data_IF_378607286415
#
_entry.id   IF_378607286415
#
_cell.length_a   1.000
_cell.length_b   1.000
_cell.length_c   1.000
_cell.angle_alpha   90.00
_cell.angle_beta   90.00
_cell.angle_gamma   90.00
#
_symmetry.space_group_name_H-M   'P 1'
#
loop_
_entity.id
_entity.type
_entity.pdbx_description
1 polymer ?
#
# COMPACT_ATOMS: atom_id res chain seq x y z
N UNK A 1 -44.10 25.08 33.69
CA UNK A 1 -42.94 26.02 32.59
C UNK A 1 -43.83 25.82 31.20
N UNK A 2 -44.34 26.90 30.47
CA UNK A 2 -45.10 26.52 29.11
C UNK A 2 -43.64 26.91 28.28
N UNK A 3 -43.07 26.30 26.95
CA UNK A 3 -42.34 26.71 26.15
C UNK A 3 -42.93 27.64 25.62
N UNK A 4 -41.96 28.95 25.30
CA UNK A 4 -42.40 29.89 24.71
C UNK A 4 -42.10 29.52 23.06
N UNK A 5 -42.89 29.18 22.12
CA UNK A 5 -43.11 28.96 20.90
C UNK A 5 -43.01 30.30 20.58
N UNK A 6 -41.45 29.75 19.69
CA UNK A 6 -40.88 31.69 18.88
C UNK A 6 -42.10 31.32 17.84
N UNK A 7 -42.18 32.66 17.46
CA UNK A 7 -43.01 32.84 15.82
C UNK A 7 -42.23 32.94 14.81
N UNK A 8 -42.94 32.23 14.03
CA UNK A 8 -42.37 32.25 12.12
C UNK A 8 -42.28 33.57 11.95
N UNK A 9 -41.89 33.99 10.91
CA UNK A 9 -41.65 35.30 9.74
C UNK A 9 -43.44 34.72 9.52
N UNK A 10 -43.85 33.67 9.04
CA UNK A 10 -44.92 33.57 8.28
C UNK A 10 -46.34 34.07 9.19
N UNK A 11 -46.26 33.84 10.73
CA UNK A 11 -47.21 34.52 11.67
C UNK A 11 -46.89 36.28 12.02
N UNK A 12 -45.69 36.21 11.60
CA UNK A 12 -45.57 38.24 11.39
C UNK A 12 -46.30 38.53 10.89
N UNK A 13 -46.02 38.16 9.19
CA UNK A 13 -46.67 38.78 8.31
C UNK A 13 -48.34 38.28 8.92
N UNK A 14 -48.84 37.27 8.68
CA UNK A 14 -50.02 37.11 9.10
C UNK A 14 -50.94 38.06 9.72
N UNK A 15 -50.29 37.80 11.09
CA UNK A 15 -50.61 39.26 12.20
C UNK A 15 -50.52 40.61 11.61
N UNK A 16 -49.75 41.07 10.86
CA UNK A 16 -49.27 42.10 10.42
C UNK A 16 -50.64 42.52 9.84
N UNK A 17 -50.66 41.15 8.69
CA UNK A 17 -51.32 42.03 7.03
C UNK A 17 -52.63 41.66 7.58
N UNK A 18 -53.18 40.96 8.52
CA UNK A 18 -54.62 41.14 9.76
C UNK A 18 -55.28 42.26 9.72
N UNK A 19 -54.12 43.15 10.30
CA UNK A 19 -54.21 43.98 11.35
C UNK A 19 -54.07 45.19 10.30
N UNK A 20 -53.44 45.29 9.60
CA UNK A 20 -52.84 46.57 8.76
C UNK A 20 -53.67 46.56 7.52
N UNK A 21 -53.86 45.77 6.72
CA UNK A 21 -54.61 45.94 5.76
C UNK A 21 -55.67 45.27 5.63
N UNK A 22 -56.13 43.95 6.07
CA UNK A 22 -57.58 43.51 6.83
C UNK A 22 -58.35 44.52 7.97
N UNK A 23 -57.84 45.08 8.49
CA UNK A 23 -58.45 46.12 9.65
C UNK A 23 -58.47 45.37 10.80
N UNK A 24 -58.67 44.10 10.67
CA UNK A 24 -59.17 42.84 11.68
C UNK A 24 -58.56 43.75 13.34
N UNK A 25 -59.28 43.43 14.35
CA UNK A 25 -59.19 44.19 15.83
C UNK A 25 -58.58 42.78 16.24
N UNK A 26 -57.94 43.07 17.28
CA UNK A 26 -56.39 42.48 18.30
C UNK A 26 -57.25 41.45 18.77
N UNK A 27 -58.76 41.50 19.26
CA UNK A 27 -59.19 40.50 20.07
C UNK A 27 -59.55 39.06 19.13
N UNK A 28 -59.20 39.76 17.77
CA UNK A 28 -59.85 39.02 16.77
C UNK A 28 -58.45 37.48 16.07
N UNK A 29 -57.78 38.42 16.59
CA UNK A 29 -56.33 38.16 16.06
C UNK A 29 -55.92 36.86 16.84
N UNK A 30 -56.23 37.55 18.22
CA UNK A 30 -55.61 36.53 19.13
C UNK A 30 -56.74 35.27 19.32
N UNK A 31 -58.16 35.37 18.33
CA UNK A 31 -58.42 34.02 18.30
C UNK A 31 -58.31 33.18 17.10
N UNK A 32 -57.99 33.73 16.38
CA UNK A 32 -57.06 33.32 15.25
C UNK A 32 -55.76 32.61 15.56
N UNK A 33 -54.89 33.20 15.94
CA UNK A 33 -53.80 33.13 15.75
C UNK A 33 -53.15 32.23 17.50
N UNK A 34 -54.40 32.28 18.46
CA UNK A 34 -53.79 31.57 19.85
C UNK A 34 -52.53 32.07 20.24
N UNK A 35 -52.58 33.47 20.23
CA UNK A 35 -51.54 33.69 20.82
C UNK A 35 -52.08 35.11 21.77
N UNK A 36 -51.32 35.35 22.71
CA UNK A 36 -51.65 36.30 23.71
C UNK A 36 -51.62 37.69 23.11
N UNK A 37 -52.92 38.35 24.00
CA UNK A 37 -53.39 40.00 23.25
C UNK A 37 -51.96 40.89 23.82
N UNK A 38 -51.05 40.16 24.57
CA UNK A 38 -49.83 40.81 24.66
C UNK A 38 -48.66 40.74 23.72
N UNK A 39 -48.39 39.48 23.44
CA UNK A 39 -47.53 39.09 21.93
C UNK A 39 -48.42 39.81 21.05
N UNK A 40 -49.77 39.89 20.50
CA UNK A 40 -50.23 40.60 19.33
C UNK A 40 -49.77 42.06 19.54
N UNK A 41 -49.67 42.75 20.37
CA UNK A 41 -49.66 43.58 20.23
C UNK A 41 -47.85 44.50 20.51
N UNK A 42 -47.14 43.57 20.88
CA UNK A 42 -45.57 43.47 21.10
C UNK A 42 -45.40 43.98 19.23
N UNK A 43 -45.81 42.71 18.40
CA UNK A 43 -45.21 42.57 17.07
C UNK A 43 -46.02 43.72 16.54
N UNK A 44 -47.28 44.01 16.76
CA UNK A 44 -48.08 45.37 15.63
C UNK A 44 -46.75 46.70 16.00
N UNK A 45 -46.32 46.92 17.23
CA UNK A 45 -45.26 48.14 17.70
C UNK A 45 -44.31 47.69 17.24
N UNK A 46 -43.23 46.65 17.38
CA UNK A 46 -41.84 46.82 17.38
C UNK A 46 -41.73 45.67 15.81
N UNK A 47 -40.27 46.15 15.19
CA UNK A 47 -39.57 44.99 14.55
C UNK A 47 -39.40 43.55 14.61
N UNK A 48 -39.91 42.80 13.81
CA UNK A 48 -39.36 41.44 13.56
C UNK A 48 -37.94 41.63 14.50
N UNK A 49 -37.42 41.04 15.20
CA UNK A 49 -36.49 40.64 16.72
C UNK A 49 -36.44 39.36 16.28
N UNK A 50 -36.06 38.53 15.00
CA UNK A 50 -36.07 37.04 14.98
C UNK A 50 -34.75 36.39 15.97
N UNK A 51 -34.56 35.17 16.39
CA UNK A 51 -33.73 34.41 17.05
C UNK A 51 -32.26 35.23 17.31
N UNK A 52 -31.98 35.96 17.96
CA UNK A 52 -30.95 36.37 18.56
C UNK A 52 -29.96 35.45 19.02
N UNK A 53 -29.08 34.65 18.59
CA UNK A 53 -28.38 33.80 18.83
C UNK A 53 -27.79 34.69 20.42
N UNK A 54 -27.88 33.89 21.57
CA UNK A 54 -26.79 34.44 22.57
C UNK A 54 -25.23 34.48 22.48
N UNK A 55 -25.20 35.39 22.27
CA UNK A 55 -23.83 35.59 22.13
C UNK A 55 -22.90 34.95 23.17
N UNK A 56 -22.75 35.05 24.50
CA UNK A 56 -22.41 33.96 25.31
C UNK A 56 -23.94 32.94 26.46
N UNK A 57 -23.28 31.83 26.86
CA UNK A 57 -24.07 31.10 27.64
C UNK A 57 -22.86 30.71 29.00
N UNK A 58 -23.20 31.90 29.88
CA UNK A 58 -22.11 31.94 30.94
C UNK A 58 -22.29 30.28 31.86
N UNK A 59 -21.21 30.16 32.00
CA UNK A 59 -20.75 28.83 32.63
C UNK A 59 -20.32 29.01 34.48
N UNK A 60 -21.34 29.34 35.30
CA UNK A 60 -21.03 30.26 36.65
C UNK A 60 -20.29 29.35 37.48
N UNK A 61 -20.50 28.14 37.55
CA UNK A 61 -19.89 27.20 38.53
C UNK A 61 -18.61 26.89 37.92
N UNK A 62 -18.49 26.94 36.54
CA UNK A 62 -17.08 26.93 35.71
C UNK A 62 -16.43 27.94 35.98
N UNK A 63 -16.60 29.03 36.12
CA UNK A 63 -16.33 31.00 35.40
C UNK A 63 -14.49 30.65 36.83
N UNK A 64 -14.52 30.38 37.65
CA UNK A 64 -13.68 30.38 38.81
C UNK A 64 -12.10 29.26 37.67
N UNK A 65 -12.48 28.80 37.17
CA UNK A 65 -11.34 27.30 36.47
C UNK A 65 -11.45 28.09 35.25
N UNK A 66 -11.73 28.80 34.53
CA UNK A 66 -11.66 28.63 32.97
C UNK A 66 -10.18 29.07 32.58
N UNK A 67 -9.44 30.25 33.13
CA UNK A 67 -8.31 30.54 32.87
C UNK A 67 -7.02 29.08 33.46
N UNK A 68 -7.95 28.53 34.35
CA UNK A 68 -6.51 27.42 34.72
C UNK A 68 -6.48 26.30 33.70
N UNK A 69 -8.13 26.20 33.05
CA UNK A 69 -8.38 24.71 32.37
C UNK A 69 -7.56 25.56 30.89
N UNK A 70 -7.63 26.77 30.53
CA UNK A 70 -6.90 27.63 29.32
C UNK A 70 -5.43 27.23 29.01
N UNK A 71 -5.04 27.44 30.32
CA UNK A 71 -3.04 27.40 31.04
C UNK A 71 -3.06 25.73 30.87
N UNK A 72 -3.54 24.99 31.21
CA UNK A 72 -3.93 23.39 30.90
C UNK A 72 -3.98 22.73 29.24
N UNK A 73 -4.47 23.43 28.53
CA UNK A 73 -4.56 23.27 27.45
C UNK A 73 -3.81 24.05 26.28
N UNK A 74 -3.28 25.17 26.72
CA UNK A 74 -2.05 26.03 26.43
C UNK A 74 -0.83 25.28 26.40
N UNK A 75 -0.70 24.41 27.81
CA UNK A 75 0.78 23.79 28.03
C UNK A 75 0.51 22.52 27.59
N UNK A 76 -0.45 21.47 27.11
CA UNK A 76 -0.65 20.71 26.22
C UNK A 76 -0.33 20.79 24.63
N UNK A 77 0.15 21.90 24.33
CA UNK A 77 1.12 22.21 23.21
C UNK A 77 2.34 22.10 23.51
N UNK A 78 2.85 21.71 23.88
CA UNK A 78 4.78 21.38 24.29
C UNK A 78 4.55 19.94 24.33
N UNK A 79 3.51 19.41 24.93
CA UNK A 79 3.47 17.98 25.27
C UNK A 79 3.35 17.20 24.05
N UNK A 80 3.80 16.04 24.12
CA UNK A 80 3.40 14.33 23.16
C UNK A 80 1.78 14.36 22.82
N UNK A 81 1.64 13.82 21.78
CA UNK A 81 0.14 13.69 21.76
C UNK A 81 -0.47 12.92 22.81
N UNK A 82 -0.12 12.05 23.14
CA UNK A 82 -0.30 10.74 23.98
C UNK A 82 -0.54 11.24 25.52
N UNK A 83 0.05 12.47 25.79
CA UNK A 83 -0.01 12.73 26.99
C UNK A 83 -0.56 14.29 27.31
N UNK A 84 -1.32 14.80 25.96
CA UNK A 84 -2.15 15.80 26.44
C UNK A 84 -3.71 15.46 27.07
N UNK A 85 -4.12 16.49 28.09
CA UNK A 85 -4.79 16.14 28.46
C UNK A 85 -6.47 16.12 27.69
N UNK A 86 -7.55 14.97 28.06
CA UNK A 86 -8.53 14.79 27.63
C UNK A 86 -9.04 15.51 28.40
N UNK A 87 -10.63 15.63 28.25
CA UNK A 87 -11.70 16.61 28.58
C UNK A 87 -12.00 15.97 29.92
N UNK A 88 -11.83 14.59 30.19
CA UNK A 88 -12.20 13.86 31.49
C UNK A 88 -11.31 13.62 31.99
N UNK A 89 -10.15 14.16 32.00
CA UNK A 89 -8.89 14.44 32.52
C UNK A 89 -9.15 15.85 32.80
N UNK A 90 -9.19 16.64 32.40
CA UNK A 90 -9.50 17.87 33.21
C UNK A 90 -10.50 18.04 34.25
N UNK A 91 -11.65 17.41 34.24
CA UNK A 91 -12.88 17.26 35.32
C UNK A 91 -12.17 16.59 35.82
N UNK A 92 -11.09 15.62 36.25
CA UNK A 92 -10.91 14.47 37.52
C UNK A 92 -10.51 15.06 37.95
N UNK A 93 -9.18 16.22 37.30
CA UNK A 93 -7.78 17.19 38.21
C UNK A 93 -9.02 18.48 38.63
N UNK A 94 -10.15 18.74 37.74
CA UNK A 94 -10.61 20.29 38.85
C UNK A 94 -10.87 19.22 39.66
N UNK A 95 -11.95 18.44 40.04
CA UNK A 95 -12.34 17.55 41.24
C UNK A 95 -11.39 17.19 42.36
N UNK A 96 -10.34 16.43 41.70
CA UNK A 96 -9.51 16.09 42.64
C UNK A 96 -8.49 17.17 43.36
N UNK A 97 -8.10 18.26 42.53
CA UNK A 97 -6.56 18.92 42.96
C UNK A 97 -7.35 19.97 43.67
N UNK A 98 -8.96 20.57 43.12
CA UNK A 98 -9.19 22.16 43.41
C UNK A 98 -11.15 21.63 43.72
N UNK A 99 -11.64 20.69 44.11
CA UNK A 99 -12.53 20.66 44.89
C UNK A 99 -13.94 20.89 44.10
N UNK A 100 -13.82 21.32 42.76
CA UNK A 100 -15.02 21.57 41.78
C UNK A 100 -16.13 20.55 41.40
N UNK A 101 -17.40 21.34 42.44
CA UNK A 101 -18.63 20.50 42.25
C UNK A 101 -19.67 20.63 41.05
N UNK A 102 -19.54 20.92 39.41
CA UNK A 102 -19.86 21.03 38.63
C UNK A 102 -20.04 19.12 37.97
N UNK A 103 -20.94 19.26 36.92
CA UNK A 103 -20.48 18.43 35.99
C UNK A 103 -19.81 18.52 34.99
N UNK A 104 -19.16 17.04 34.60
CA UNK A 104 -18.36 16.25 33.54
C UNK A 104 -18.61 17.57 32.16
N UNK A 105 -20.02 17.39 31.93
CA UNK A 105 -20.66 17.73 30.72
C UNK A 105 -20.54 19.31 30.84
N UNK A 106 -20.59 20.38 31.70
CA UNK A 106 -20.25 21.79 31.71
C UNK A 106 -18.63 21.72 31.11
N UNK A 107 -17.86 20.64 32.23
CA UNK A 107 -16.14 20.64 31.34
C UNK A 107 -15.73 20.61 29.98
N UNK A 108 -16.80 19.46 29.58
CA UNK A 108 -16.48 18.73 28.03
C UNK A 108 -17.04 19.97 27.37
N UNK A 109 -18.21 20.85 27.41
CA UNK A 109 -18.64 21.78 26.54
C UNK A 109 -17.38 22.78 26.64
N UNK A 110 -16.76 23.29 28.05
CA UNK A 110 -15.83 24.36 28.05
C UNK A 110 -15.16 23.79 27.45
N UNK A 111 -13.94 22.57 27.30
CA UNK A 111 -12.93 22.61 26.58
C UNK A 111 -13.57 22.48 24.98
N UNK A 112 -14.24 21.75 24.36
CA UNK A 112 -14.83 22.26 23.59
C UNK A 112 -14.92 23.32 22.50
N UNK A 113 -15.04 24.51 23.63
CA UNK A 113 -15.12 25.52 23.12
C UNK A 113 -13.58 26.88 22.98
N UNK A 114 -13.34 26.06 24.22
CA UNK A 114 -11.49 26.62 24.47
C UNK A 114 -10.95 25.71 23.40
N UNK A 115 -10.75 24.53 23.11
CA UNK A 115 -10.05 24.25 22.16
C UNK A 115 -10.33 24.56 20.59
N UNK A 116 -11.44 25.23 20.02
CA UNK A 116 -12.07 26.07 19.11
C UNK A 116 -10.78 27.72 19.05
N UNK A 117 -11.80 28.13 19.93
CA UNK A 117 -10.70 29.34 20.65
C UNK A 117 -9.42 29.68 20.50
N UNK A 118 -8.59 28.55 21.18
CA UNK A 118 -7.16 28.14 21.23
C UNK A 118 -6.72 27.64 19.84
N UNK A 119 -7.29 27.69 19.06
CA UNK A 119 -6.68 26.63 17.38
C UNK A 119 -6.12 25.42 17.98
N UNK A 120 -7.00 24.83 18.78
CA UNK A 120 -6.21 23.41 19.71
C UNK A 120 -7.30 22.12 18.96
N UNK A 121 -8.25 22.58 18.36
CA UNK A 121 -9.82 21.67 17.22
C UNK A 121 -9.04 21.57 16.10
N UNK A 122 -8.20 21.08 15.98
CA UNK A 122 -7.36 20.85 14.43
C UNK A 122 -7.91 19.65 13.94
N UNK A 123 -9.16 19.18 13.33
CA UNK A 123 -8.87 18.25 11.79
C UNK A 123 -7.91 19.35 10.89
N UNK A 124 -7.44 18.04 10.24
CA UNK A 124 -6.92 18.92 8.76
C UNK A 124 -7.59 19.27 8.42
N UNK A 125 -7.65 20.88 8.00
CA UNK A 125 -8.74 21.46 6.68
C UNK A 125 -7.57 21.60 5.92
N UNK A 126 -8.33 20.94 4.70
CA UNK A 126 -7.72 20.22 3.25
C UNK A 126 -8.34 22.04 2.84
N UNK A 127 -7.18 22.69 1.98
CA UNK A 127 -7.85 23.62 0.72
C UNK A 127 -8.25 22.48 -0.54
N UNK A 128 -9.37 23.29 -0.65
CA UNK A 128 -9.95 22.62 -2.10
C UNK A 128 -8.75 22.69 -3.20
N UNK A 129 -8.62 21.94 -4.01
CA UNK A 129 -7.70 22.00 -5.32
C UNK A 129 -8.39 21.43 -6.31
N UNK A 130 -8.25 22.36 -7.41
CA UNK A 130 -8.72 21.95 -9.31
C UNK A 130 -7.54 22.01 -9.74
N UNK A 131 -7.03 20.62 -10.02
CA UNK A 131 -6.34 19.93 -10.90
C UNK A 131 -6.63 20.22 -11.72
N UNK A 132 -5.26 21.21 -13.01
CA UNK A 132 -5.52 20.59 -14.66
C UNK A 132 -5.64 19.68 -14.88
N UNK A 133 -6.22 19.09 -16.04
CA UNK A 133 -6.12 17.36 -16.70
C UNK A 133 -4.86 17.52 -17.01
N UNK A 134 -4.16 16.36 -16.99
CA UNK A 134 -2.95 15.29 -17.76
C UNK A 134 -1.81 16.07 -17.09
N UNK A 135 -1.99 17.17 -16.05
CA UNK A 135 -0.92 17.48 -15.44
C UNK A 135 -0.20 16.69 -14.42
N UNK A 136 -1.14 16.12 -13.57
CA UNK A 136 0.00 15.90 -12.08
C UNK A 136 -0.37 14.39 -12.10
N UNK A 137 -0.01 13.49 -11.92
CA UNK A 137 0.24 12.15 -11.41
C UNK A 137 0.81 11.88 -9.84
N UNK A 138 -0.20 11.25 -9.12
CA UNK A 138 0.60 10.70 -7.96
C UNK A 138 1.15 9.48 -7.63
N UNK A 139 2.07 9.21 -7.51
CA UNK A 139 3.06 7.59 -7.24
C UNK A 139 3.39 7.49 -5.81
N UNK A 140 2.93 6.28 -4.97
CA UNK A 140 3.56 5.88 -3.85
C UNK A 140 3.74 4.72 -4.16
N UNK A 141 4.31 3.90 -2.44
CA UNK A 141 4.35 2.67 -2.07
C UNK A 141 3.27 2.09 -0.68
N UNK A 142 2.85 0.88 -1.24
CA UNK A 142 2.06 0.46 -0.30
C UNK A 142 3.17 -0.99 0.29
N UNK A 143 2.71 -1.93 1.44
CA UNK A 143 2.49 -3.13 1.80
C UNK A 143 1.28 -3.71 1.78
N UNK A 144 1.24 -5.10 1.38
CA UNK A 144 0.36 -6.07 1.81
C UNK A 144 0.71 -7.45 1.88
N UNK A 145 0.16 -8.21 2.71
CA UNK A 145 0.52 -9.72 2.70
C UNK A 145 -0.72 -10.33 1.76
N UNK A 146 -0.21 -11.28 1.14
CA UNK A 146 -0.98 -12.25 -0.11
C UNK A 146 -0.93 -13.36 -0.17
N UNK A 147 -1.39 -14.52 -0.73
CA UNK A 147 -1.29 -15.95 -0.72
C UNK A 147 -0.91 -16.30 -1.97
N UNK A 148 0.44 -16.85 -2.47
CA UNK A 148 0.60 -17.02 -3.58
C UNK A 148 1.21 -18.39 -3.65
N UNK A 149 0.33 -19.15 -4.15
CA UNK A 149 0.69 -20.58 -4.59
C UNK A 149 0.46 -21.51 -3.35
N UNK A 150 0.00 -20.95 -2.19
CA UNK A 150 -0.52 -21.44 -1.04
C UNK A 150 0.25 -20.85 -0.06
N UNK A 151 1.07 -20.57 -0.54
CA UNK A 151 2.24 -19.34 0.23
C UNK A 151 2.42 -18.08 0.85
N UNK A 152 1.93 -17.95 2.56
CA UNK A 152 1.62 -16.69 3.09
C UNK A 152 3.41 -15.86 2.67
N UNK A 153 2.71 -14.68 1.71
CA UNK A 153 4.13 -13.55 0.90
C UNK A 153 3.81 -12.42 1.60
N UNK A 154 5.06 -11.76 1.87
CA UNK A 154 4.85 -10.23 1.90
C UNK A 154 4.92 -9.44 0.83
N UNK A 155 4.14 -8.70 0.34
CA UNK A 155 4.50 -8.05 -1.35
C UNK A 155 4.29 -6.28 -0.85
N UNK A 156 5.00 -6.02 -1.83
CA UNK A 156 4.57 -3.99 -1.75
C UNK A 156 3.80 -3.77 -3.62
N UNK A 157 3.12 -2.88 -3.10
CA UNK A 157 2.70 -2.73 -3.95
C UNK A 157 3.07 -1.22 -4.53
N UNK A 158 2.92 -0.82 -5.57
CA UNK A 158 3.01 0.25 -6.66
C UNK A 158 1.74 0.55 -6.94
N UNK A 159 1.31 2.10 -6.27
CA UNK A 159 0.20 2.59 -6.73
C UNK A 159 0.33 4.27 -7.61
N UNK A 160 -0.10 4.48 -8.64
CA UNK A 160 -0.57 5.78 -9.16
C UNK A 160 -1.70 6.27 -9.68
N UNK A 161 -2.11 7.39 -9.35
CA UNK A 161 -3.36 8.26 -9.85
C UNK A 161 -3.43 9.56 -10.39
N UNK A 162 -3.85 9.40 -10.96
CA UNK A 162 -4.53 11.13 -11.63
C UNK A 162 -5.08 12.08 -10.44
N UNK A 163 -4.74 12.94 -10.61
CA UNK A 163 -4.90 13.84 -9.29
C UNK A 163 -6.57 14.30 -9.83
N UNK A 164 -6.33 14.77 -11.10
CA UNK A 164 -7.63 15.08 -12.17
C UNK A 164 -8.49 14.41 -12.27
N UNK A 165 -8.73 13.19 -12.89
CA UNK A 165 -9.94 12.31 -12.86
C UNK A 165 -10.45 11.04 -11.79
N UNK A 166 -9.28 10.91 -10.87
CA UNK A 166 -9.07 10.29 -9.71
C UNK A 166 -8.63 8.47 -10.24
N UNK A 167 -8.38 8.18 -11.62
CA UNK A 167 -8.03 6.91 -11.94
C UNK A 167 -6.86 6.73 -11.64
N UNK A 168 -6.70 5.45 -11.05
CA UNK A 168 -5.41 4.69 -10.61
C UNK A 168 -5.26 3.42 -11.02
N UNK A 169 -3.79 2.99 -10.88
CA UNK A 169 -3.35 1.87 -11.10
C UNK A 169 -2.40 1.50 -10.04
N UNK A 170 -3.19 0.14 -9.74
CA UNK A 170 -2.40 -0.78 -8.63
C UNK A 170 -1.35 -1.65 -9.29
N UNK A 171 -0.45 -2.44 -8.60
CA UNK A 171 0.44 -3.33 -8.82
C UNK A 171 1.52 -3.95 -7.98
N UNK A 172 1.61 -5.02 -7.61
CA UNK A 172 2.21 -5.70 -6.55
C UNK A 172 3.41 -5.98 -7.14
N UNK A 173 4.52 -6.34 -6.28
CA UNK A 173 5.43 -6.94 -6.67
C UNK A 173 6.56 -6.98 -5.30
N UNK A 174 7.40 -8.28 -6.00
CA UNK A 174 7.90 -8.93 -4.55
C UNK A 174 8.85 -8.03 -3.53
N UNK A 175 9.04 -6.33 -4.19
CA UNK A 175 10.56 -5.52 -3.42
C UNK A 175 9.94 -4.37 -4.39
N UNK A 176 10.53 -3.22 -3.56
CA UNK A 176 10.55 -1.72 -4.32
C UNK A 176 11.92 -1.16 -4.86
N UNK A 177 12.86 -2.22 -5.42
CA UNK A 177 13.93 -1.53 -6.15
C UNK A 177 13.80 -1.21 -7.47
N UNK A 178 14.70 -0.45 -7.85
CA UNK A 178 14.87 0.44 -8.82
C UNK A 178 13.78 -0.12 -10.14
N UNK A 179 13.99 -1.75 -10.71
CA UNK A 179 13.42 -2.17 -11.42
C UNK A 179 12.17 -2.47 -11.50
N UNK A 180 11.53 -2.78 -10.25
CA UNK A 180 10.08 -2.97 -9.77
C UNK A 180 9.67 -1.64 -9.98
N UNK A 181 9.81 -0.54 -9.76
CA UNK A 181 9.77 0.96 -9.82
C UNK A 181 9.57 1.34 -11.42
N UNK A 182 10.30 1.10 -12.39
CA UNK A 182 10.62 1.19 -13.30
C UNK A 182 9.74 0.38 -14.35
N UNK A 183 9.28 -0.65 -14.01
CA UNK A 183 8.07 -1.50 -14.35
C UNK A 183 7.34 -1.01 -14.08
N UNK A 184 6.65 -0.66 -12.77
CA UNK A 184 5.56 -0.09 -12.56
C UNK A 184 4.98 1.01 -13.20
N UNK A 185 5.69 1.95 -13.27
CA UNK A 185 5.57 3.33 -14.10
C UNK A 185 5.11 2.88 -15.61
N UNK A 186 6.18 2.04 -16.21
CA UNK A 186 6.00 1.81 -17.53
C UNK A 186 4.75 1.14 -17.87
N UNK A 187 4.03 -0.33 -16.55
CA UNK A 187 2.47 -0.50 -16.71
C UNK A 187 1.43 0.17 -16.65
N UNK A 188 2.11 1.53 -15.94
CA UNK A 188 1.33 2.54 -15.14
C UNK A 188 0.51 3.75 -16.90
N UNK A 189 2.33 4.03 -17.35
CA UNK A 189 1.51 5.04 -18.21
C UNK A 189 1.16 4.37 -19.55
N UNK A 190 1.71 3.02 -19.71
CA UNK A 190 0.83 1.69 -20.73
C UNK A 190 -0.88 1.81 -19.93
N UNK A 191 -1.18 1.71 -18.97
CA UNK A 191 -2.56 1.51 -18.25
C UNK A 191 -3.46 3.37 -18.62
N UNK A 192 -2.71 4.43 -18.43
CA UNK A 192 -3.32 5.38 -18.89
C UNK A 192 -3.33 5.81 -20.18
N UNK A 193 -2.21 5.04 -20.85
CA UNK A 193 -2.07 5.13 -22.38
C UNK A 193 -1.58 6.56 -22.87
N UNK A 194 -0.47 6.57 -21.64
CA UNK A 194 0.06 8.49 -21.91
C UNK A 194 0.96 8.72 -20.64
N UNK A 195 1.93 9.38 -20.06
CA UNK A 195 2.45 10.07 -19.67
C UNK A 195 1.99 11.54 -18.82
N UNK A 196 2.03 11.08 -17.59
CA UNK A 196 1.92 12.41 -17.04
C UNK A 196 3.12 13.49 -17.01
N UNK A 197 3.26 14.44 -17.43
CA UNK A 197 4.15 15.97 -17.37
C UNK A 197 4.69 15.79 -15.77
N UNK A 198 4.03 15.79 -15.47
CA UNK A 198 4.09 16.28 -13.60
C UNK A 198 4.40 14.61 -12.61
N UNK A 199 4.86 14.00 -12.31
CA UNK A 199 5.04 13.32 -10.81
C UNK A 199 5.17 13.37 -9.44
N UNK A 200 4.13 13.41 -8.97
CA UNK A 200 4.15 13.79 -7.56
C UNK A 200 4.53 12.60 -6.62
N UNK A 201 5.81 12.39 -5.87
CA UNK A 201 6.47 11.14 -5.18
C UNK A 201 6.10 11.71 -3.87
N UNK A 202 5.08 11.16 -2.65
CA UNK A 202 5.08 11.35 -1.46
C UNK A 202 5.22 9.99 -0.71
N UNK A 203 6.07 10.28 0.57
CA UNK A 203 5.87 9.28 1.78
C UNK A 203 6.57 7.77 1.32
N UNK A 204 7.77 8.31 0.35
CA UNK A 204 8.57 7.05 -0.55
C UNK A 204 9.68 6.45 0.42
N UNK A 205 9.40 5.08 0.62
CA UNK A 205 10.14 4.08 1.58
C UNK A 205 11.42 4.61 0.93
N UNK A 206 12.54 4.30 2.20
CA UNK A 206 13.78 4.76 2.40
C UNK A 206 14.45 3.84 0.96
N UNK A 207 13.97 2.64 0.54
CA UNK A 207 14.48 2.26 -0.40
C UNK A 207 14.25 2.46 -1.75
N UNK A 208 13.27 3.46 -1.94
CA UNK A 208 12.73 4.12 -3.02
C UNK A 208 13.42 5.71 -3.11
N UNK A 209 13.67 6.24 -1.88
CA UNK A 209 14.34 7.44 -1.59
C UNK A 209 15.70 7.34 -2.23
N UNK A 210 16.51 6.12 -1.80
CA UNK A 210 17.96 5.81 -2.19
C UNK A 210 17.75 5.98 -3.87
N UNK A 211 16.98 5.38 -4.47
CA UNK A 211 17.08 5.60 -6.32
C UNK A 211 17.41 7.24 -6.62
N UNK A 212 16.33 7.66 -5.72
CA UNK A 212 15.83 9.28 -6.03
C UNK A 212 16.90 10.30 -5.74
N UNK A 213 17.66 10.02 -4.21
CA UNK A 213 18.62 10.89 -4.04
C UNK A 213 20.02 10.20 -3.05
N UNK A 214 19.75 8.57 -3.69
CA UNK A 214 20.62 7.86 -2.86
C UNK A 214 22.58 8.11 -3.51
N UNK A 215 23.25 7.72 -2.50
CA UNK A 215 25.19 8.14 -2.81
C UNK A 215 25.76 7.50 -4.10
N UNK A 216 24.81 6.47 -4.56
CA UNK A 216 25.24 5.67 -5.74
C UNK A 216 24.44 6.05 -6.49
N UNK A 217 25.95 6.80 -7.57
CA UNK A 217 26.15 7.56 -8.99
C UNK A 217 24.90 6.89 -10.05
N UNK A 218 24.93 5.81 -10.08
CA UNK A 218 25.33 4.44 -10.95
C UNK A 218 22.90 4.93 -10.87
N UNK A 219 22.67 4.69 -9.91
CA UNK A 219 21.31 4.63 -9.90
C UNK A 219 20.41 5.84 -10.04
N UNK A 220 20.81 7.02 -10.13
CA UNK A 220 20.73 8.26 -9.84
C UNK A 220 20.61 8.49 -11.70
N UNK A 221 21.93 7.80 -12.33
CA UNK A 221 21.51 8.15 -13.92
C UNK A 221 20.90 7.65 -14.55
N UNK A 222 20.40 6.13 -13.97
CA UNK A 222 19.20 5.15 -14.23
C UNK A 222 17.80 5.61 -14.50
N UNK A 223 17.42 6.51 -12.95
CA UNK A 223 16.63 7.39 -13.32
C UNK A 223 16.19 8.38 -14.28
N UNK A 224 17.63 9.41 -13.94
CA UNK A 224 17.18 10.29 -15.04
C UNK A 224 17.32 9.74 -16.63
N UNK A 225 18.07 8.74 -17.25
CA UNK A 225 17.35 8.19 -18.56
C UNK A 225 16.43 7.68 -18.20
N UNK A 226 15.70 7.16 -17.42
CA UNK A 226 14.44 7.24 -17.49
C UNK A 226 13.30 7.99 -17.58
N UNK A 227 13.60 9.08 -16.92
CA UNK A 227 12.77 10.12 -16.68
C UNK A 227 13.21 10.66 -18.09
N UNK A 228 13.92 11.50 -18.58
CA UNK A 228 14.46 11.78 -20.28
C UNK A 228 13.77 10.93 -21.44
N UNK A 229 13.35 9.47 -21.69
CA UNK A 229 13.11 8.82 -21.45
C UNK A 229 11.68 8.98 -22.06
N UNK A 230 10.86 8.71 -21.12
CA UNK A 230 9.34 9.49 -20.87
C UNK A 230 9.19 10.53 -20.55
N UNK A 231 9.85 11.73 -20.72
CA UNK A 231 9.74 13.38 -20.89
C UNK A 231 8.76 13.59 -19.61
N UNK A 232 8.97 13.68 -18.06
CA UNK A 232 7.80 13.61 -17.09
C UNK A 232 9.07 14.23 -16.15
N UNK A 233 8.55 15.32 -14.80
CA UNK A 233 9.25 16.05 -13.85
C UNK A 233 8.54 15.11 -12.62
N UNK A 234 9.89 14.91 -11.85
CA UNK A 234 9.73 14.16 -10.56
C UNK A 234 9.22 15.58 -9.43
N UNK A 235 8.26 15.73 -8.86
CA UNK A 235 8.20 16.50 -7.81
C UNK A 235 7.90 15.70 -6.62
N UNK A 236 8.65 15.70 -5.13
CA UNK A 236 8.98 15.35 -4.22
C UNK A 236 8.59 16.24 -3.23
N UNK A 237 7.70 15.72 -2.24
CA UNK A 237 7.16 16.52 -0.99
C UNK A 237 7.82 15.73 -0.33
N UNK A 238 8.09 17.39 0.27
CA UNK A 238 8.58 17.06 2.15
C UNK A 238 7.83 16.02 3.30
N UNK A 239 8.46 15.68 4.04
CA UNK A 239 8.12 14.41 5.06
C UNK A 239 7.28 14.80 5.97
N UNK A 240 6.06 14.70 6.01
CA UNK A 240 5.16 14.86 6.83
C UNK A 240 4.12 16.26 6.97
N UNK A 241 4.40 16.86 6.02
CA UNK A 241 3.59 17.65 5.48
C UNK A 241 1.90 17.40 4.20
N UNK A 242 1.42 16.13 4.86
CA UNK A 242 0.51 15.38 4.33
C UNK A 242 -0.75 16.42 4.35
N UNK A 243 -0.64 17.80 5.39
CA UNK A 243 -1.93 18.55 5.49
C UNK A 243 -2.51 19.23 4.36
N UNK A 244 -1.13 19.63 3.17
CA UNK A 244 -0.70 20.63 1.93
C UNK A 244 -2.09 19.58 0.52
N UNK A 245 -2.19 18.33 0.80
CA UNK A 245 -3.01 17.48 0.07
C UNK A 245 -4.41 17.39 0.19
N UNK A 246 -5.19 18.43 -0.95
CA UNK A 246 -6.71 18.07 -0.19
C UNK A 246 -7.14 16.76 -0.19
N UNK A 247 -7.99 16.15 0.42
CA UNK A 247 -9.20 15.72 0.78
C UNK A 247 -8.78 14.53 0.65
N UNK A 248 -9.09 13.29 2.01
CA UNK A 248 -9.61 12.21 1.87
C UNK A 248 -8.35 11.16 1.40
N UNK A 249 -8.69 10.47 1.96
CA UNK A 249 -7.72 9.02 2.03
C UNK A 249 -6.73 8.85 0.76
N UNK A 250 -5.64 8.72 1.40
CA UNK A 250 -4.52 8.68 0.35
C UNK A 250 -4.22 7.58 -0.24
N UNK A 251 -4.37 6.83 -1.74
CA UNK A 251 -4.55 6.04 -2.64
C UNK A 251 -3.66 4.44 -2.13
N UNK A 252 -2.80 4.41 -1.28
CA UNK A 252 -2.30 3.75 -0.33
C UNK A 252 -3.07 3.07 0.69
N UNK A 253 -4.43 3.88 1.07
CA UNK A 253 -5.43 3.44 2.10
C UNK A 253 -6.11 2.52 1.52
N UNK A 254 -6.71 3.79 0.25
CA UNK A 254 -7.58 3.02 -0.81
C UNK A 254 -7.72 1.13 -1.79
N UNK A 255 -5.96 1.23 -1.56
CA UNK A 255 -5.75 -0.08 -2.17
C UNK A 255 -5.78 -1.01 -1.25
N UNK A 256 -5.77 -0.64 -0.07
CA UNK A 256 -5.61 -1.66 1.36
C UNK A 256 -7.12 -1.87 1.44
N UNK A 257 -7.98 -1.31 1.52
CA UNK A 257 -8.96 -1.69 2.00
C UNK A 257 -9.97 -2.36 0.60
N UNK A 258 -9.85 -1.49 -0.17
CA UNK A 258 -10.36 -2.99 -1.14
C UNK A 258 -10.30 -4.17 -2.83
N UNK A 259 -8.56 -3.82 -2.54
CA UNK A 259 -7.53 -4.82 -2.65
C UNK A 259 -6.85 -6.31 -2.27
N UNK A 260 -6.92 -5.42 -1.04
CA UNK A 260 -5.74 -6.66 0.12
C UNK A 260 -7.08 -7.09 1.10
N UNK A 261 -8.45 -6.82 0.91
CA UNK A 261 -8.97 -7.16 2.46
C UNK A 261 -10.41 -7.75 1.31
N UNK A 262 -10.76 -9.25 1.60
CA UNK A 262 -9.61 -10.41 2.44
C UNK A 262 -8.38 -10.44 1.95
N UNK A 263 -7.74 -10.98 2.85
CA UNK A 263 -6.16 -11.37 2.23
C UNK A 263 -6.51 -12.08 0.82
N UNK A 264 -5.49 -11.21 0.08
CA UNK A 264 -5.64 -11.97 -1.54
C UNK A 264 -4.76 -13.11 -2.15
N UNK A 265 -5.69 -14.19 -2.66
CA UNK A 265 -5.05 -15.42 -3.33
C UNK A 265 -5.00 -15.64 -4.60
N UNK A 266 -4.13 -16.24 -4.77
CA UNK A 266 -3.67 -16.41 -6.36
C UNK A 266 -2.37 -17.35 -6.63
N UNK A 267 -2.20 -18.20 -7.44
CA UNK A 267 -1.72 -19.48 -7.70
C UNK A 267 -0.16 -18.64 -8.21
N UNK A 268 -0.06 -17.60 -8.69
CA UNK A 268 1.19 -16.66 -9.37
C UNK A 268 0.70 -15.57 -9.33
N UNK A 269 1.94 -14.56 -8.99
CA UNK A 269 1.78 -13.03 -8.40
C UNK A 269 1.11 -12.30 -10.21
N UNK A 270 1.82 -12.83 -11.11
CA UNK A 270 0.95 -11.97 -12.22
C UNK A 270 -0.75 -12.69 -12.61
N UNK A 271 -1.28 -13.78 -12.11
CA UNK A 271 -2.32 -13.65 -12.13
C UNK A 271 -3.52 -12.55 -11.11
N UNK A 272 -2.18 -12.24 -9.73
CA UNK A 272 -2.77 -11.60 -8.66
C UNK A 272 -2.93 -10.40 -9.25
N UNK A 273 -1.73 -9.68 -10.28
CA UNK A 273 -1.87 -8.33 -10.81
C UNK A 273 -2.77 -8.20 -11.55
N UNK A 274 -3.33 -9.40 -12.66
CA UNK A 274 -4.56 -9.46 -13.53
C UNK A 274 -5.81 -8.83 -13.13
N UNK A 275 -6.26 -9.67 -11.94
CA UNK A 275 -6.98 -9.45 -11.31
C UNK A 275 -7.23 -7.95 -10.09
N UNK A 276 -6.01 -7.30 -10.04
CA UNK A 276 -6.07 -6.15 -9.63
C UNK A 276 -6.19 -5.55 -10.28
N UNK A 277 -5.31 -5.59 -11.53
CA UNK A 277 -5.52 -4.60 -13.03
C UNK A 277 -6.95 -4.19 -13.66
N UNK A 278 -7.94 -5.36 -13.24
CA UNK A 278 -8.98 -5.35 -13.69
C UNK A 278 -10.08 -4.66 -12.72
N UNK A 279 -9.63 -5.08 -11.79
CA UNK A 279 -10.74 -3.96 -10.92
C UNK A 279 -10.06 -2.05 -10.87
N UNK A 280 -8.87 -2.30 -11.29
CA UNK A 280 -8.73 -1.29 -12.02
C UNK A 280 -9.16 -0.26 -12.77
N UNK A 281 -9.80 -0.98 -14.00
CA UNK A 281 -10.56 -0.91 -14.76
C UNK A 281 -12.07 -0.59 -14.23
N UNK A 282 -12.81 -1.32 -13.59
CA UNK A 282 -13.82 -1.31 -13.55
C UNK A 282 -14.06 -0.34 -12.26
N UNK A 283 -12.65 0.17 -11.64
CA UNK A 283 -13.32 1.57 -10.84
C UNK A 283 -13.35 2.94 -11.73
N UNK A 284 -13.05 2.94 -13.12
CA UNK A 284 -13.73 3.90 -14.00
C UNK A 284 -15.32 4.03 -13.93
N UNK A 285 -15.85 3.55 -13.50
CA UNK A 285 -17.32 4.01 -13.17
C UNK A 285 -17.89 4.56 -11.99
N UNK A 286 -16.96 4.68 -11.08
CA UNK A 286 -16.71 5.27 -9.83
C UNK A 286 -17.39 6.62 -10.04
N UNK A 287 -18.54 7.18 -9.04
CA UNK A 287 -18.52 8.76 -8.89
C UNK A 287 -18.43 9.19 -7.99
N UNK A 288 -16.60 9.91 -7.88
CA UNK A 288 -15.84 10.87 -6.47
C UNK A 288 -16.94 11.67 -5.90
N UNK A 289 -17.45 11.61 -5.04
CA UNK A 289 -17.77 12.15 -3.95
C UNK A 289 -17.40 13.57 -4.49
N UNK A 290 -18.64 14.64 -4.87
CA UNK A 290 -18.17 16.43 -4.91
C UNK A 290 -17.85 16.00 -6.16
N UNK A 291 -18.04 14.87 -7.60
CA UNK A 291 -17.85 15.29 -9.04
C UNK A 291 -18.97 14.95 -9.55
N UNK A 292 -19.79 15.37 -10.63
CA UNK A 292 -20.64 15.45 -11.27
C UNK A 292 -20.48 13.95 -12.36
N UNK A 293 -19.07 13.87 -13.08
CA UNK A 293 -18.68 12.85 -14.01
C UNK A 293 -18.46 11.90 -13.33
N UNK A 294 -18.26 10.53 -14.00
CA UNK A 294 -17.55 9.81 -13.88
C UNK A 294 -16.03 9.70 -13.93
N UNK A 295 -15.06 8.39 -13.17
CA UNK A 295 -13.95 8.16 -13.79
C UNK A 295 -13.22 8.66 -14.95
N UNK A 296 -14.00 7.23 -15.79
CA UNK A 296 -13.66 7.41 -16.77
C UNK A 296 -14.32 8.43 -17.67
N UNK A 297 -15.17 9.50 -17.13
CA UNK A 297 -15.61 10.17 -18.39
C UNK A 297 -14.26 11.78 -18.14
N UNK A 298 -13.60 11.98 -17.13
CA UNK A 298 -12.85 12.84 -16.87
C UNK A 298 -11.79 12.19 -17.30
N UNK A 299 -11.55 10.90 -17.37
CA UNK A 299 -10.32 10.10 -17.86
C UNK A 299 -10.20 10.19 -19.14
N UNK A 300 -11.57 10.15 -19.90
CA UNK A 300 -11.51 10.23 -21.54
C UNK A 300 -11.21 11.66 -22.34
N UNK A 301 -11.22 12.99 -21.36
CA UNK A 301 -10.73 13.93 -20.82
C UNK A 301 -9.37 14.15 -21.02
N UNK A 302 -8.94 13.77 -19.64
CA UNK A 302 -7.73 13.72 -18.96
C UNK A 302 -6.79 13.06 -20.74
N UNK A 303 -6.98 12.30 -20.71
CA UNK A 303 -6.03 11.19 -22.01
C UNK A 303 -5.37 11.64 -23.00
N UNK A 304 -6.12 12.88 -23.26
CA UNK A 304 -5.99 13.76 -24.93
C UNK A 304 -4.98 15.01 -24.88
N UNK A 305 -4.43 14.93 -22.83
CA UNK A 305 -3.80 15.32 -22.40
C UNK A 305 -2.14 15.28 -22.39
N UNK A 306 -2.14 14.39 -22.05
CA UNK A 306 -1.16 13.33 -21.62
C UNK A 306 0.06 13.06 -22.75
N UNK A 307 1.30 12.77 -22.06
CA UNK A 307 2.30 12.51 -22.90
C UNK A 307 2.18 11.50 -23.68
N UNK A 308 2.41 11.25 -25.13
CA UNK A 308 2.48 10.29 -25.39
C UNK A 308 3.60 9.20 -25.56
N UNK A 309 3.13 8.27 -25.23
CA UNK A 309 4.25 7.04 -25.23
C UNK A 309 5.19 6.83 -26.03
N UNK A 310 6.20 6.58 -26.04
CA UNK A 310 7.50 6.30 -26.83
C UNK A 310 7.08 4.84 -27.90
N UNK A 311 7.47 4.88 -29.26
CA UNK A 311 7.49 3.84 -29.65
C UNK A 311 7.92 2.62 -29.75
N UNK A 312 9.14 2.76 -28.91
CA UNK A 312 10.15 1.57 -28.22
C UNK A 312 9.92 1.85 -26.90
N UNK A 313 9.94 0.14 -26.51
CA UNK A 313 10.06 0.05 -24.93
C UNK A 313 11.02 0.38 -24.51
N UNK A 314 10.92 1.09 -22.84
CA UNK A 314 12.69 1.58 -22.71
C UNK A 314 12.56 -0.03 -22.15
N UNK A 315 14.04 -0.07 -22.05
CA UNK A 315 14.85 -1.25 -21.06
C UNK A 315 15.46 -1.04 -20.49
N UNK A 316 14.20 -1.80 -19.44
CA UNK A 316 14.08 -1.86 -17.77
C UNK A 316 15.56 -2.99 -17.71
N UNK A 317 16.37 -3.09 -18.08
CA UNK A 317 17.01 -4.49 -17.83
C UNK A 317 18.73 -4.01 -16.94
N UNK A 318 19.23 -4.67 -16.14
CA UNK A 318 20.28 -4.38 -15.30
C UNK A 318 20.85 -5.57 -15.38
N UNK A 319 22.50 -5.03 -16.16
CA UNK A 319 23.07 -6.32 -16.38
C UNK A 319 24.22 -6.55 -15.13
N UNK A 320 24.48 -7.55 -14.99
CA UNK A 320 25.98 -8.01 -13.98
C UNK A 320 26.71 -9.01 -14.69
N UNK A 321 27.94 -9.29 -14.30
CA UNK A 321 28.88 -10.11 -14.81
C UNK A 321 30.33 -10.96 -13.66
N UNK A 322 29.73 -12.10 -13.68
CA UNK A 322 30.59 -12.63 -12.68
C UNK A 322 31.65 -13.90 -13.32
N UNK A 323 31.97 -14.53 -12.47
CA UNK A 323 32.92 -16.23 -12.89
C UNK A 323 32.17 -17.18 -12.19
N UNK A 324 31.78 -17.82 -13.42
CA UNK A 324 30.94 -19.30 -12.55
C UNK A 324 31.99 -20.08 -11.68
N UNK A 325 31.51 -20.25 -10.16
CA UNK A 325 32.26 -20.77 -9.37
C UNK A 325 32.45 -22.51 -9.31
N UNK A 326 33.42 -23.30 -8.47
CA UNK A 326 32.94 -24.59 -8.60
C UNK A 326 32.04 -25.35 -8.36
N UNK A 327 30.94 -24.63 -7.71
CA UNK A 327 29.59 -25.44 -7.82
C UNK A 327 28.45 -24.93 -8.57
N UNK A 328 29.22 -24.58 -9.97
CA UNK A 328 28.54 -24.17 -11.37
C UNK A 328 27.45 -22.94 -10.78
N UNK A 329 27.78 -22.15 -10.23
CA UNK A 329 27.07 -21.04 -10.07
C UNK A 329 27.74 -19.49 -10.39
N UNK A 330 26.46 -19.21 -10.83
CA UNK A 330 27.23 -17.19 -10.99
C UNK A 330 26.64 -16.41 -9.75
N UNK A 331 27.00 -15.64 -9.00
CA UNK A 331 26.79 -14.78 -8.07
C UNK A 331 26.15 -13.37 -8.74
N UNK A 332 24.79 -13.75 -8.72
CA UNK A 332 23.95 -12.28 -9.29
C UNK A 332 23.46 -11.67 -7.40
N UNK A 333 23.31 -10.52 -8.02
CA UNK A 333 22.90 -9.65 -6.26
C UNK A 333 22.68 -10.20 -5.58
N UNK A 334 23.82 -10.94 -4.66
CA UNK A 334 23.92 -11.52 -3.91
C UNK A 334 23.13 -13.34 -3.58
N UNK A 335 22.85 -13.57 -4.69
CA UNK A 335 22.53 -14.96 -5.00
C UNK A 335 22.85 -15.76 -5.87
N UNK A 336 23.18 -17.19 -5.47
CA UNK A 336 23.82 -18.00 -6.30
C UNK A 336 22.92 -18.93 -7.64
N UNK A 337 22.79 -18.52 -8.82
CA UNK A 337 22.15 -19.04 -9.76
C UNK A 337 22.99 -20.41 -10.33
N UNK A 338 22.46 -21.42 -10.53
CA UNK A 338 23.48 -22.63 -11.26
C UNK A 338 23.39 -22.31 -12.81
N UNK A 339 24.15 -23.18 -13.40
CA UNK A 339 24.61 -23.14 -14.63
C UNK A 339 25.00 -24.50 -15.20
N UNK A 340 24.76 -24.73 -16.16
CA UNK A 340 25.37 -26.64 -16.37
C UNK A 340 26.91 -26.61 -16.08
N UNK A 341 27.43 -27.67 -15.80
CA UNK A 341 28.56 -27.63 -14.96
C UNK A 341 29.53 -27.86 -16.05
N UNK A 342 29.71 -27.71 -17.49
CA UNK A 342 30.41 -27.96 -18.37
C UNK A 342 30.82 -26.23 -18.41
N UNK A 343 30.32 -25.52 -18.38
CA UNK A 343 30.27 -23.75 -17.98
C UNK A 343 31.26 -23.21 -16.65
N UNK A 344 31.93 -24.56 -16.22
CA UNK A 344 32.08 -23.95 -14.79
C UNK A 344 33.61 -22.74 -15.04
N UNK A 345 33.69 -22.10 -14.29
CA UNK A 345 34.85 -21.44 -14.39
C UNK A 345 34.93 -20.10 -15.20
N UNK A 346 34.13 -20.72 -16.17
CA UNK A 346 33.91 -19.39 -17.14
C UNK A 346 33.07 -17.82 -16.60
N UNK A 347 33.30 -16.96 -17.59
CA UNK A 347 32.88 -15.58 -17.44
C UNK A 347 31.56 -15.70 -17.93
N UNK A 348 30.92 -15.21 -17.20
CA UNK A 348 29.13 -15.16 -17.61
C UNK A 348 28.67 -13.80 -17.48
N UNK A 349 27.76 -13.55 -17.86
CA UNK A 349 27.00 -11.89 -18.13
C UNK A 349 26.02 -12.10 -17.52
N UNK A 350 24.94 -11.92 -16.71
CA UNK A 350 23.56 -11.93 -16.37
C UNK A 350 22.75 -10.95 -16.71
N UNK A 351 21.84 -10.98 -17.18
CA UNK A 351 20.41 -9.78 -17.37
C UNK A 351 19.01 -10.23 -16.29
N UNK A 352 19.12 -9.27 -15.35
CA UNK A 352 18.34 -9.26 -14.19
C UNK A 352 16.74 -8.50 -15.33
N UNK A 353 16.09 -9.32 -15.14
CA UNK A 353 15.01 -8.37 -15.41
C UNK A 353 14.11 -8.18 -13.68
N UNK A 354 12.57 -8.22 -13.57
CA UNK A 354 11.57 -7.88 -12.63
C UNK A 354 11.81 -9.25 -11.86
N UNK A 355 11.22 -10.47 -12.42
CA UNK A 355 10.84 -11.24 -11.87
C UNK A 355 11.66 -12.21 -12.58
N UNK A 356 12.95 -12.54 -13.06
CA UNK A 356 13.68 -13.52 -13.98
C UNK A 356 15.39 -13.20 -13.99
N UNK A 357 15.96 -14.00 -13.83
CA UNK A 357 17.41 -13.92 -14.54
C UNK A 357 18.05 -14.52 -15.09
N UNK A 358 18.34 -14.14 -16.60
CA UNK A 358 18.76 -14.92 -17.42
C UNK A 358 20.30 -14.67 -17.57
N UNK A 359 21.21 -15.82 -17.39
CA UNK A 359 22.34 -16.21 -17.38
C UNK A 359 23.19 -16.59 -19.09
N UNK A 360 24.14 -15.56 -19.75
CA UNK A 360 24.59 -15.59 -20.93
C UNK A 360 26.21 -16.24 -20.60
N UNK A 361 26.58 -16.86 -21.48
CA UNK A 361 28.05 -17.00 -22.01
C UNK A 361 28.36 -16.74 -23.19
N UNK A 362 29.56 -15.62 -23.28
CA UNK A 362 29.27 -15.17 -24.78
C UNK A 362 27.81 -14.22 -25.26
N UNK A 363 27.27 -14.44 -26.29
CA UNK A 363 25.75 -14.39 -26.64
C UNK A 363 24.76 -15.55 -26.43
N UNK A 364 25.08 -16.76 -26.13
CA UNK A 364 24.53 -17.45 -25.72
C UNK A 364 23.75 -17.49 -24.32
N UNK A 365 22.50 -17.66 -24.25
CA UNK A 365 21.62 -17.97 -23.11
C UNK A 365 21.85 -19.46 -22.48
N UNK A 366 22.24 -19.43 -21.18
CA UNK A 366 22.56 -20.98 -20.84
C UNK A 366 22.22 -21.34 -19.66
N UNK A 367 21.05 -20.47 -19.41
CA UNK A 367 20.23 -20.47 -17.90
C UNK A 367 19.30 -19.39 -17.85
N UNK A 368 18.29 -19.67 -17.01
CA UNK A 368 16.92 -19.02 -16.78
C UNK A 368 16.56 -19.26 -15.47
N UNK A 369 16.66 -18.20 -14.82
CA UNK A 369 16.19 -18.99 -13.17
C UNK A 369 14.61 -17.59 -12.76
N UNK A 370 14.23 -18.02 -12.01
CA UNK A 370 13.19 -17.17 -11.34
C UNK A 370 14.14 -16.20 -10.49
N UNK A 371 13.64 -14.47 -10.14
CA UNK A 371 14.33 -14.22 -9.40
C UNK A 371 14.44 -13.94 -7.81
N UNK A 372 15.40 -14.25 -7.41
CA UNK A 372 15.59 -14.33 -5.45
C UNK A 372 15.69 -13.12 -5.23
N UNK A 373 14.99 -12.91 -4.26
CA UNK A 373 15.28 -10.86 -3.58
C UNK A 373 15.76 -10.79 -2.39
N UNK A 374 15.37 -12.33 -1.51
CA UNK A 374 15.96 -12.35 -0.61
C UNK A 374 18.10 -12.23 -0.53
N UNK A 375 18.76 -12.77 0.31
CA UNK A 375 20.25 -12.79 0.40
C UNK A 375 20.88 -13.78 0.21
N UNK A 376 22.07 -14.49 -0.47
CA UNK A 376 22.54 -15.30 0.06
C UNK A 376 21.86 -16.78 -0.49
N UNK A 377 20.47 -16.56 -1.18
CA UNK A 377 19.89 -17.91 -1.30
C UNK A 377 20.70 -18.36 -2.88
N UNK A 378 20.10 -19.72 -3.03
CA UNK A 378 20.89 -20.36 -3.94
C UNK A 378 19.89 -21.14 -4.80
N UNK A 379 19.65 -20.40 -5.94
CA UNK A 379 18.47 -20.97 -7.07
C UNK A 379 19.23 -22.22 -8.24
N UNK A 380 18.98 -23.28 -7.71
CA UNK A 380 19.50 -24.92 -8.62
C UNK A 380 18.51 -25.26 -8.93
N UNK A 381 18.95 -25.28 -10.34
CA UNK A 381 18.42 -26.08 -11.41
C UNK A 381 19.38 -27.63 -11.30
N UNK A 382 18.07 -28.58 -10.86
CA UNK A 382 19.01 -30.04 -10.94
C UNK A 382 19.75 -30.45 -12.17
N UNK A 383 19.20 -30.07 -13.70
CA UNK A 383 19.17 -30.32 -14.96
C UNK A 383 20.71 -29.78 -15.00
N UNK A 384 21.06 -29.32 -14.69
CA UNK A 384 22.86 -28.24 -14.61
C UNK A 384 23.67 -29.14 -14.11
N UNK A 385 23.16 -29.66 -13.08
CA UNK A 385 23.74 -31.47 -12.31
C UNK A 385 24.37 -32.55 -13.02
N UNK A 386 22.98 -33.16 -13.36
CA UNK A 386 23.04 -34.63 -13.94
C UNK A 386 23.98 -35.06 -14.59
N UNK A 387 24.92 -34.44 -15.45
CA UNK A 387 26.16 -35.16 -15.89
C UNK A 387 27.63 -35.12 -14.55
N UNK A 388 27.68 -34.44 -14.22
CA UNK A 388 28.00 -34.25 -12.94
C UNK A 388 27.41 -35.61 -11.28
N UNK A 389 26.44 -35.86 -11.40
CA UNK A 389 26.06 -36.62 -10.84
C UNK A 389 25.91 -37.79 -11.47
N UNK A 390 25.97 -38.31 -12.48
CA UNK A 390 26.24 -39.29 -13.35
C UNK A 390 27.86 -40.02 -12.92
N UNK A 391 28.66 -38.61 -13.08
CA UNK A 391 29.90 -39.47 -12.69
C UNK A 391 30.28 -39.67 -11.41
N UNK A 392 29.38 -39.06 -10.49
CA UNK A 392 29.46 -38.99 -8.99
C UNK A 392 27.99 -39.61 -8.40
N UNK A 393 27.87 -40.84 -8.41
CA UNK A 393 26.50 -41.56 -8.04
C UNK A 393 25.91 -41.42 -6.62
N UNK A 394 27.56 -41.53 -5.50
CA UNK A 394 27.36 -41.66 -4.42
C UNK A 394 26.95 -40.05 -3.69
N UNK A 395 27.28 -38.64 -4.59
CA UNK A 395 26.56 -37.53 -4.21
C UNK A 395 25.20 -37.35 -4.27
N UNK A 396 23.88 -38.35 -5.10
CA UNK A 396 23.11 -37.85 -5.49
C UNK A 396 21.92 -37.61 -4.36
N UNK A 397 22.50 -38.40 -2.93
CA UNK A 397 21.39 -38.31 -1.83
C UNK A 397 21.69 -37.30 -1.29
N UNK A 398 22.78 -36.60 -1.01
CA UNK A 398 23.31 -35.80 -0.50
C UNK A 398 23.73 -34.25 -1.06
N UNK A 399 23.44 -34.32 -2.40
CA UNK A 399 23.20 -33.25 -3.39
C UNK A 399 22.43 -32.29 -3.37
N UNK A 400 22.08 -31.26 -2.86
CA UNK A 400 21.47 -29.77 -2.54
C UNK A 400 20.24 -29.95 -3.80
N UNK A 401 20.99 -29.51 -4.97
CA UNK A 401 20.08 -29.39 -6.00
C UNK A 401 18.68 -30.74 -6.08
N UNK A 402 19.39 -31.90 -5.63
CA UNK A 402 18.16 -32.80 -5.67
C UNK A 402 17.54 -33.13 -4.58
N UNK A 403 17.99 -32.75 -3.31
CA UNK A 403 17.51 -32.92 -1.81
C UNK A 403 15.91 -31.84 -2.38
N UNK A 404 16.01 -30.08 -3.15
CA UNK A 404 15.56 -29.12 -3.22
C UNK A 404 14.48 -29.53 -4.27
N UNK A 405 14.82 -30.70 -5.31
CA UNK A 405 13.78 -30.96 -6.61
C UNK A 405 12.61 -31.92 -5.86
N UNK A 406 13.88 -32.91 -4.73
CA UNK A 406 12.54 -34.11 -4.48
C UNK A 406 11.61 -34.00 -3.45
N UNK A 407 11.54 -32.53 -2.98
CA UNK A 407 10.65 -32.05 -2.24
C UNK A 407 9.24 -31.31 -3.44
N UNK A 408 9.22 -31.71 -4.35
CA UNK A 408 8.15 -31.11 -5.22
C UNK A 408 8.12 -31.76 -6.28
N UNK A 409 9.09 -32.84 -6.91
CA UNK A 409 9.23 -33.74 -7.81
C UNK A 409 8.15 -34.88 -7.96
N UNK A 410 7.53 -35.02 -9.58
CA UNK A 410 6.51 -36.17 -9.15
C UNK A 410 6.71 -37.23 -8.81
N UNK A 411 5.49 -38.25 -8.22
CA UNK A 411 6.01 -39.48 -7.88
C UNK A 411 6.79 -40.55 -8.94
N UNK A 412 6.00 -40.00 -10.16
CA UNK A 412 7.00 -40.93 -11.21
C UNK A 412 8.97 -40.80 -11.58
N UNK A 413 9.18 -39.76 -10.99
CA UNK A 413 10.32 -39.61 -11.06
C UNK A 413 10.75 -40.08 -9.09
N UNK A 414 9.98 -40.36 -8.35
CA UNK A 414 10.55 -41.32 -7.05
C UNK A 414 10.45 -43.10 -7.86
N UNK A 415 9.12 -43.25 -8.72
CA UNK A 415 9.53 -44.92 -8.85
C UNK A 415 10.38 -45.44 -9.93
N UNK A 416 11.32 -44.35 -10.46
CA UNK A 416 12.08 -44.62 -11.75
C UNK A 416 12.87 -44.87 -10.87
N UNK A 417 13.60 -43.53 -9.86
CA UNK A 417 14.43 -43.95 -8.80
C UNK A 417 14.77 -45.17 -8.29
N UNK A 418 13.52 -45.59 -7.75
CA UNK A 418 13.17 -46.88 -6.94
C UNK A 418 14.11 -48.45 -8.18
N UNK A 419 13.22 -47.94 -9.21
CA UNK A 419 13.29 -49.11 -10.03
C UNK A 419 15.22 -48.93 -10.86
N UNK A 420 15.75 -47.92 -10.27
CA UNK A 420 17.18 -47.67 -10.96
C UNK A 420 18.38 -48.24 -9.97
N UNK A 421 18.01 -48.04 -8.41
CA UNK A 421 18.37 -48.75 -7.44
C UNK A 421 18.07 -50.05 -7.47
N UNK A 422 16.84 -50.49 -7.78
CA UNK A 422 16.65 -51.80 -7.29
C UNK A 422 17.45 -52.42 -8.42
N UNK A 423 17.71 -52.06 -9.85
CA UNK A 423 18.70 -52.61 -11.23
C UNK A 423 20.25 -52.74 -10.58
N UNK A 424 20.32 -51.53 -10.10
CA UNK A 424 21.62 -51.76 -9.89
C UNK A 424 21.83 -52.44 -8.35
N UNK A 425 20.95 -52.71 -7.61
CA UNK A 425 21.42 -53.89 -6.06
C UNK A 425 21.49 -55.24 -7.10
N UNK A 426 20.30 -55.40 -7.91
CA UNK A 426 20.35 -56.21 -8.76
C UNK A 426 21.98 -56.94 -9.38
N UNK A 427 22.40 -55.82 -10.16
CA UNK A 427 23.59 -55.95 -11.03
C UNK A 427 24.92 -56.34 -10.05
N UNK A 428 24.54 -55.41 -8.47
CA UNK A 428 25.38 -55.75 -7.78
C UNK A 428 25.89 -57.26 -7.06
N UNK A 429 24.37 -57.84 -7.02
CA UNK A 429 24.06 -59.20 -6.56
C UNK A 429 24.56 -60.22 -7.60
N UNK A 430 24.16 -59.97 -9.25
CA UNK A 430 25.08 -61.15 -9.98
C UNK A 430 26.33 -60.87 -9.97
N UNK A 431 27.12 -59.87 -10.05
CA UNK A 431 28.18 -59.44 -9.41
C UNK A 431 28.85 -60.39 -8.55
N UNK A 432 28.18 -59.86 -7.51
CA UNK A 432 28.89 -61.09 -6.30
C UNK A 432 28.63 -62.95 -6.45
N UNK A 433 27.50 -63.00 -6.91
CA UNK A 433 27.43 -64.48 -7.18
C UNK A 433 28.47 -65.12 -8.25
N UNK A 434 28.37 -63.96 -9.29
CA UNK A 434 29.95 -64.26 -10.75
C UNK A 434 30.59 -64.40 -10.28
N UNK A 435 31.06 -63.42 -9.35
CA UNK A 435 32.67 -63.62 -8.46
C UNK A 435 32.74 -64.64 -7.51
N UNK A 436 31.82 -65.12 -6.54
CA UNK A 436 31.63 -66.48 -5.85
C UNK A 436 31.96 -67.62 -6.88
N UNK A 437 31.03 -67.53 -8.11
CA UNK A 437 31.06 -68.52 -8.70
C UNK A 437 32.74 -68.90 -9.85
N UNK A 438 33.48 -67.90 -9.89
CA UNK A 438 34.55 -68.03 -10.19
C UNK A 438 36.01 -67.82 -9.00
N UNK A 439 35.74 -67.99 -8.00
CA UNK A 439 36.35 -68.30 -6.94
C UNK A 439 37.61 -67.33 -6.04
N UNK A 440 37.29 -66.37 -6.90
CA UNK A 440 37.73 -64.54 -6.14
C UNK A 440 37.42 -63.99 -4.68
N UNK A 441 38.06 -64.90 -3.86
CA UNK A 441 37.84 -64.11 -2.39
C UNK A 441 38.30 -62.99 -2.33
N UNK A 442 38.09 -62.10 -2.39
CA UNK A 442 37.85 -60.68 -2.13
C UNK A 442 36.78 -60.39 -1.23
N UNK A 443 37.02 -59.96 0.06
CA UNK A 443 36.42 -59.36 0.98
C UNK A 443 36.43 -57.77 0.84
N UNK A 444 34.78 -57.81 -0.06
CA UNK A 444 34.67 -56.17 0.23
C UNK A 444 33.20 -55.79 1.89
N UNK A 445 34.33 -55.23 2.52
CA UNK A 445 33.43 -55.02 3.81
C UNK A 445 32.92 -53.58 3.02
N UNK A 446 31.24 -53.65 3.71
CA UNK A 446 30.16 -52.72 3.40
C UNK A 446 30.12 -51.99 4.59
N UNK A 447 29.84 -50.97 5.09
CA UNK A 447 29.38 -50.61 6.79
C UNK A 447 28.11 -50.10 5.85
N UNK A 448 27.26 -50.73 5.96
CA UNK A 448 25.75 -49.97 6.10
C UNK A 448 25.05 -49.58 7.27
N UNK A 449 24.97 -48.19 6.69
CA UNK A 449 24.72 -46.92 7.21
C UNK A 449 23.18 -47.20 7.69
N UNK A 450 22.69 -47.38 8.73
CA UNK A 450 21.38 -47.91 9.25
C UNK A 450 19.77 -46.77 8.66
N UNK A 451 19.19 -47.13 8.13
CA UNK A 451 17.96 -46.25 7.99
C UNK A 451 17.36 -45.94 9.37
N UNK A 452 17.71 -44.54 9.41
CA UNK A 452 16.71 -43.72 11.02
C UNK A 452 15.38 -43.82 10.12
N UNK A 453 14.50 -44.42 10.70
CA UNK A 453 12.85 -44.24 10.37
C UNK A 453 12.88 -43.91 11.17
N UNK A 454 12.47 -42.40 10.98
CA UNK A 454 11.19 -41.58 12.06
C UNK A 454 9.75 -41.62 11.48
N UNK A 455 9.26 -42.97 12.32
CA UNK A 455 7.81 -42.88 13.02
C UNK A 455 7.34 -41.54 13.84
N UNK A 456 6.43 -41.13 13.23
CA UNK A 456 5.70 -39.94 14.41
C UNK A 456 6.09 -38.51 14.29
#
# INVERSE_FOLDING_TARGET
MEERRMLTVDQYDFIRTSHRVYGKKVKEIVRETGHSKNTIKRILRGEYKGYKERESQPFPVLEPYLEMIDGWLKRDKENPKKQRHTAIRIFNRLKEEHGFQGAETTVRRYVRQAKLRLGLKGGEVFIPCDPEAGIEGEVDWGGCHAVIGGQNVVLKFFCMRSKYSGKHFVRCYPCERQQALFDGHIRAFSFFGGVFPVLIYDNLTTAVQKIFKGKKREVQKSFDKFRAYYNFAPLFCNPGQGHEKGGVEGLVGYARRNYMVTVPEADTLEALNEKILAECFSYGDHRISGREHSVNELYEEERKHLIALPEVAFGNLQTASGKINKYSTVLVDKNRYSVPTHYAYCKASAVLHVDRVEIFYGNKKIASHARVFNSNQWSLDPDHYLELIKQRPQAFHSARPIRQWRNHWPDCLERLLELFIQKQEFQMKELTIYNTLKGRHETVRFEVYPRKHHMV
#
